data_IF_977465729369
#
_entry.id   IF_977465729369
#
_cell.length_a   1.000
_cell.length_b   1.000
_cell.length_c   1.000
_cell.angle_alpha   90.00
_cell.angle_beta   90.00
_cell.angle_gamma   90.00
#
_symmetry.space_group_name_H-M   'P 1'
#
loop_
_entity.id
_entity.type
_entity.pdbx_description
1 polymer ?
#
# COMPACT_ATOMS: atom_id res chain seq x y z
N UNK A 1 -33.99 36.29 17.07
CA UNK A 1 -33.02 35.09 15.84
C UNK A 1 -32.89 34.14 16.92
N UNK A 2 -33.06 32.95 16.56
CA UNK A 2 -32.90 31.47 16.83
C UNK A 2 -31.57 31.17 16.08
N UNK A 3 -30.10 31.46 17.48
CA UNK A 3 -28.97 30.49 16.88
C UNK A 3 -28.71 29.16 16.32
N UNK A 4 -29.86 28.78 15.10
CA UNK A 4 -29.43 27.57 14.64
C UNK A 4 -28.29 26.73 14.71
N UNK A 5 -27.98 25.35 15.73
CA UNK A 5 -26.48 25.21 15.61
C UNK A 5 -26.30 24.69 14.16
N UNK A 6 -24.46 25.48 14.27
CA UNK A 6 -24.16 24.75 12.74
C UNK A 6 -24.14 23.11 12.63
N UNK A 7 -24.78 23.24 11.38
CA UNK A 7 -24.95 21.54 11.06
C UNK A 7 -23.35 21.18 11.12
N UNK A 8 -22.85 20.31 12.02
CA UNK A 8 -21.47 19.66 11.96
C UNK A 8 -20.94 19.38 10.72
N UNK A 9 -21.07 19.76 9.88
CA UNK A 9 -20.59 19.51 8.21
C UNK A 9 -19.37 18.16 8.52
N UNK A 10 -19.90 16.78 8.22
CA UNK A 10 -18.93 15.85 8.17
C UNK A 10 -17.41 16.43 7.95
N UNK A 11 -16.81 15.88 8.70
CA UNK A 11 -15.40 16.19 8.61
C UNK A 11 -15.12 15.57 7.27
N UNK A 12 -13.72 15.98 6.65
CA UNK A 12 -13.76 15.52 5.59
C UNK A 12 -13.25 13.40 5.84
N UNK A 13 -14.09 12.66 4.79
CA UNK A 13 -14.12 11.01 4.96
C UNK A 13 -13.08 11.01 4.82
N UNK A 14 -12.50 10.32 6.15
CA UNK A 14 -10.92 9.61 5.85
C UNK A 14 -10.70 8.59 5.27
N UNK A 15 -11.79 7.74 4.37
CA UNK A 15 -11.57 6.83 3.53
C UNK A 15 -11.24 7.00 2.00
N UNK A 16 -11.58 8.30 1.68
CA UNK A 16 -10.99 8.77 0.62
C UNK A 16 -9.45 8.69 -0.11
N UNK A 17 -8.43 9.53 0.86
CA UNK A 17 -7.49 9.15 0.19
C UNK A 17 -6.83 7.55 0.23
N UNK A 18 -7.67 6.74 0.85
CA UNK A 18 -7.75 5.38 0.79
C UNK A 18 -8.21 4.82 -0.77
N UNK A 19 -9.77 5.34 -1.21
CA UNK A 19 -10.16 4.77 -2.16
C UNK A 19 -9.71 5.52 -3.41
N UNK A 20 -8.90 6.78 -3.55
CA UNK A 20 -8.34 6.93 -4.59
C UNK A 20 -7.18 6.32 -5.60
N UNK A 21 -6.32 6.03 -4.05
CA UNK A 21 -5.23 4.97 -3.85
C UNK A 21 -5.61 3.53 -4.69
N UNK A 22 -6.39 3.12 -3.90
CA UNK A 22 -7.03 1.91 -4.65
C UNK A 22 -7.70 1.93 -5.94
N UNK A 23 -8.80 2.91 -6.22
CA UNK A 23 -9.24 3.07 -7.29
C UNK A 23 -7.73 3.50 -8.39
N UNK A 24 -7.37 3.77 -8.01
CA UNK A 24 -5.67 4.07 -9.01
C UNK A 24 -4.79 2.88 -9.02
N UNK A 25 -4.96 1.87 -8.50
CA UNK A 25 -4.44 0.73 -8.12
C UNK A 25 -5.51 -0.27 -9.16
N UNK A 26 -6.68 -0.31 -8.94
CA UNK A 26 -7.43 -0.74 -10.05
C UNK A 26 -7.51 -0.54 -11.46
N UNK A 27 -7.54 0.44 -11.86
CA UNK A 27 -7.00 1.41 -13.11
C UNK A 27 -5.51 0.78 -13.61
N UNK A 28 -4.47 0.51 -13.04
CA UNK A 28 -3.30 0.15 -13.47
C UNK A 28 -3.79 -1.47 -13.68
N UNK A 29 -4.27 -2.11 -13.19
CA UNK A 29 -4.67 -3.49 -13.11
C UNK A 29 -5.60 -3.86 -14.23
N UNK A 30 -7.08 -2.77 -14.48
CA UNK A 30 -7.63 -2.86 -15.55
C UNK A 30 -6.75 -2.91 -17.09
N UNK A 31 -6.01 -1.90 -17.13
CA UNK A 31 -5.17 -1.33 -18.14
C UNK A 31 -4.10 -2.91 -18.60
N UNK A 32 -3.19 -3.71 -17.39
CA UNK A 32 -2.95 -4.66 -17.35
C UNK A 32 -3.92 -5.75 -18.24
N UNK A 33 -4.66 -6.14 -17.81
CA UNK A 33 -5.70 -7.15 -17.95
C UNK A 33 -6.67 -6.92 -19.86
N UNK A 34 -6.53 -5.70 -20.05
CA UNK A 34 -6.88 -5.08 -21.57
C UNK A 34 -6.11 -5.52 -22.56
N UNK A 35 -4.37 -5.39 -22.25
CA UNK A 35 -3.12 -5.30 -22.61
C UNK A 35 -2.83 -6.79 -23.13
N UNK A 36 -3.31 -7.59 -21.91
CA UNK A 36 -2.95 -8.92 -22.17
C UNK A 36 -4.52 -9.70 -23.11
N UNK A 37 -5.31 -9.37 -22.35
CA UNK A 37 -6.41 -9.77 -23.64
C UNK A 37 -6.33 -9.24 -25.26
N UNK A 38 -5.51 -8.39 -25.62
CA UNK A 38 -5.16 -7.65 -26.72
C UNK A 38 -3.82 -8.75 -27.51
N UNK A 39 -3.10 -8.87 -26.53
CA UNK A 39 -1.72 -10.40 -26.77
C UNK A 39 -2.57 -11.29 -27.15
N UNK A 40 -3.92 -11.68 -26.43
CA UNK A 40 -4.13 -13.12 -26.61
C UNK A 40 -5.44 -13.45 -27.88
N UNK A 41 -5.75 -12.26 -28.62
CA UNK A 41 -6.23 -11.99 -29.62
C UNK A 41 -5.20 -11.56 -31.04
N UNK A 42 -4.30 -11.51 -30.51
CA UNK A 42 -3.27 -11.47 -31.70
C UNK A 42 -3.01 -10.05 -32.14
N UNK A 43 -3.71 -9.24 -31.09
CA UNK A 43 -3.63 -7.40 -31.34
C UNK A 43 -1.80 -6.89 -30.66
N UNK A 44 -1.46 -5.67 -31.16
CA UNK A 44 -0.29 -5.24 -30.09
C UNK A 44 -0.90 -4.37 -28.90
N UNK A 45 0.02 -5.45 -27.72
CA UNK A 45 -0.20 -4.66 -26.63
C UNK A 45 0.09 -3.74 -26.09
N UNK A 46 -0.25 -3.12 -25.45
CA UNK A 46 -0.46 -1.93 -24.36
C UNK A 46 1.14 -1.53 -24.14
N UNK A 47 1.54 -0.19 -24.01
CA UNK A 47 3.22 -0.12 -23.65
C UNK A 47 2.76 -0.37 -22.47
N UNK A 48 3.48 -1.16 -21.58
CA UNK A 48 4.09 -1.72 -20.55
C UNK A 48 4.03 -0.60 -19.25
N UNK A 49 4.43 0.99 -19.62
CA UNK A 49 4.40 2.42 -18.77
C UNK A 49 2.52 2.67 -18.45
N UNK A 50 1.64 2.28 -20.08
CA UNK A 50 0.66 3.36 -20.14
C UNK A 50 -0.23 3.31 -18.68
N UNK A 51 -0.74 1.99 -18.25
CA UNK A 51 -1.38 1.34 -16.73
C UNK A 51 -0.84 2.02 -16.15
N UNK A 52 0.26 1.54 -15.45
CA UNK A 52 1.14 2.69 -14.18
C UNK A 52 1.19 4.56 -14.65
N UNK A 53 1.40 5.14 -15.53
CA UNK A 53 0.44 6.67 -15.87
C UNK A 53 -0.41 6.86 -15.65
N UNK A 54 -1.39 6.08 -15.97
CA UNK A 54 -2.92 6.58 -15.61
C UNK A 54 -3.17 6.56 -14.51
N UNK A 55 -2.79 5.72 -14.20
CA UNK A 55 -2.80 5.58 -12.21
C UNK A 55 -2.75 6.68 -11.60
N UNK A 56 -1.04 6.72 -11.98
CA UNK A 56 -0.72 7.91 -11.62
C UNK A 56 -1.31 9.25 -11.43
N UNK A 57 -1.46 9.77 -12.61
CA UNK A 57 -2.03 10.74 -13.16
C UNK A 57 -4.13 10.67 -12.39
N UNK A 58 -4.07 9.41 -12.03
CA UNK A 58 -5.55 9.33 -11.70
C UNK A 58 -5.48 9.80 -9.90
N UNK A 59 -4.11 9.41 -9.28
CA UNK A 59 -3.75 9.14 -7.59
C UNK A 59 -3.68 10.75 -7.74
N UNK A 60 -3.24 11.56 -8.46
CA UNK A 60 -1.96 12.60 -8.04
C UNK A 60 -3.60 13.79 -8.58
N UNK A 61 -4.22 13.56 -9.51
CA UNK A 61 -5.12 14.49 -9.48
C UNK A 61 -6.85 14.66 -8.81
N UNK A 62 -6.55 12.80 -8.38
CA UNK A 62 -7.65 12.97 -7.27
C UNK A 62 -7.39 13.09 -6.23
N UNK A 63 -5.94 12.97 -5.77
CA UNK A 63 -5.62 13.72 -4.13
C UNK A 63 -5.68 15.16 -3.92
N UNK A 64 -5.45 15.68 -5.29
CA UNK A 64 -5.19 17.37 -5.68
C UNK A 64 -6.59 17.92 -5.53
N UNK A 65 -7.13 17.43 -6.17
CA UNK A 65 -8.61 17.86 -5.85
C UNK A 65 -9.53 17.40 -4.49
N UNK A 66 -9.42 16.34 -3.83
CA UNK A 66 -9.39 16.11 -2.26
C UNK A 66 -9.25 16.73 -1.32
N UNK A 67 -7.45 17.41 -1.56
CA UNK A 67 -6.86 18.35 -0.99
C UNK A 67 -8.02 19.63 -0.86
N UNK A 68 -8.09 20.23 -2.22
CA UNK A 68 -8.57 21.49 -2.35
C UNK A 68 -9.67 21.61 -1.93
N UNK A 69 -11.08 20.53 -1.75
CA UNK A 69 -12.26 20.82 -1.26
C UNK A 69 -12.23 20.50 -0.41
N UNK A 70 -11.16 20.16 0.65
CA UNK A 70 -10.90 19.79 1.74
C UNK A 70 -10.28 21.16 2.31
N UNK A 71 -9.78 21.87 1.95
CA UNK A 71 -8.57 22.71 2.36
C UNK A 71 -9.20 23.44 3.50
N UNK A 72 -9.97 23.60 3.99
CA UNK A 72 -10.80 24.83 5.34
C UNK A 72 -10.46 23.70 6.33
N UNK A 73 -11.15 22.17 5.89
CA UNK A 73 -11.32 21.43 6.86
C UNK A 73 -9.10 20.83 7.57
N UNK A 74 -8.51 20.70 6.83
CA UNK A 74 -7.33 21.02 6.98
C UNK A 74 -6.77 21.56 7.80
N UNK A 75 -7.30 23.06 7.30
CA UNK A 75 -6.54 24.26 8.24
C UNK A 75 -6.64 24.70 9.77
N UNK A 76 -7.84 23.54 10.20
CA UNK A 76 -8.45 23.44 11.56
C UNK A 76 -7.52 22.18 12.16
N UNK A 77 -6.94 21.27 11.50
CA UNK A 77 -6.23 20.11 12.08
C UNK A 77 -4.95 20.51 13.27
N UNK A 78 -5.56 19.71 13.89
CA UNK A 78 -3.43 19.77 14.91
C UNK A 78 -2.55 19.08 14.24
N UNK A 79 -1.57 19.88 14.58
CA UNK A 79 0.31 19.14 14.01
C UNK A 79 0.13 18.44 14.03
N UNK A 80 -0.28 17.40 14.92
CA UNK A 80 -0.46 15.85 15.40
C UNK A 80 -0.92 14.99 14.07
N UNK A 81 -2.22 15.53 14.31
CA UNK A 81 -3.38 15.04 13.30
C UNK A 81 -2.80 15.07 11.97
N UNK A 82 -2.37 16.27 11.32
CA UNK A 82 -1.48 16.14 10.17
C UNK A 82 -0.62 15.52 9.58
N UNK A 83 0.42 15.22 10.70
CA UNK A 83 1.73 14.70 10.40
C UNK A 83 1.05 13.16 10.41
N UNK A 84 0.08 12.51 11.11
CA UNK A 84 -0.15 11.28 10.93
C UNK A 84 -0.71 10.84 9.66
N UNK A 85 -1.77 11.52 8.86
CA UNK A 85 -2.16 11.65 7.83
C UNK A 85 -1.59 12.00 6.59
N UNK A 86 -0.38 12.69 6.48
CA UNK A 86 0.44 12.85 5.62
C UNK A 86 1.16 11.65 5.43
N UNK A 87 1.81 11.32 7.03
CA UNK A 87 2.55 9.85 7.02
C UNK A 87 2.03 8.66 6.86
N UNK A 88 1.20 8.53 6.65
CA UNK A 88 -0.45 7.78 6.61
C UNK A 88 -0.21 7.52 4.32
N UNK A 89 -0.87 8.96 4.19
CA UNK A 89 -0.88 8.87 2.61
C UNK A 89 1.26 8.37 2.16
N UNK A 90 1.91 9.23 2.56
CA UNK A 90 3.16 8.90 2.18
C UNK A 90 3.20 7.61 2.15
N UNK A 91 3.04 6.65 3.22
CA UNK A 91 3.60 5.25 2.99
C UNK A 91 3.04 4.36 1.89
N UNK A 92 1.44 4.65 2.12
CA UNK A 92 0.55 4.04 0.86
C UNK A 92 1.11 4.42 -0.75
N UNK A 93 1.68 5.91 -0.72
CA UNK A 93 2.39 6.10 -2.07
C UNK A 93 3.81 5.20 -2.31
N UNK A 94 4.44 4.99 -1.45
CA UNK A 94 5.86 4.17 -1.75
C UNK A 94 5.40 2.77 -1.93
N UNK A 95 4.43 1.94 -1.37
CA UNK A 95 3.68 0.40 -1.85
C UNK A 95 3.17 0.72 -3.41
N UNK A 96 2.89 1.73 -3.78
CA UNK A 96 2.18 2.56 -4.82
C UNK A 96 3.64 2.18 -6.03
N UNK A 97 4.60 3.25 -5.21
CA UNK A 97 5.38 3.15 -6.05
C UNK A 97 6.75 1.93 -6.05
N UNK A 98 6.88 1.50 -5.46
CA UNK A 98 6.98 -0.13 -5.44
C UNK A 98 6.22 -1.09 -6.87
N UNK A 99 5.44 -0.86 -6.54
CA UNK A 99 3.97 -1.59 -7.49
C UNK A 99 4.52 -1.14 -9.34
N UNK A 100 4.66 0.63 -9.32
CA UNK A 100 4.64 1.06 -9.94
C UNK A 100 6.01 0.45 -10.96
N UNK A 101 7.10 0.40 -10.31
CA UNK A 101 8.57 0.27 -10.54
C UNK A 101 8.43 -1.29 -11.36
N UNK A 102 7.80 -2.26 -10.41
CA UNK A 102 7.87 -3.32 -10.67
C UNK A 102 6.92 -3.76 -12.15
N UNK A 103 6.04 -3.13 -12.16
CA UNK A 103 4.80 -3.43 -13.55
C UNK A 103 5.74 -2.74 -14.65
N UNK A 104 6.68 -1.57 -14.48
CA UNK A 104 7.76 -1.10 -15.43
C UNK A 104 8.51 -2.27 -16.04
N UNK A 105 9.09 -2.75 -15.15
CA UNK A 105 10.18 -3.65 -15.11
C UNK A 105 9.71 -4.98 -15.77
N UNK A 106 8.65 -5.49 -15.25
CA UNK A 106 8.01 -7.21 -15.93
C UNK A 106 7.16 -7.18 -15.96
N UNK A 107 6.67 -5.98 -17.14
CA UNK A 107 5.41 -6.36 -17.53
C UNK A 107 3.95 -5.98 -17.13
N UNK A 108 2.72 -6.06 -17.41
CA UNK A 108 1.75 -6.38 -17.09
C UNK A 108 1.18 -7.74 -16.81
N UNK A 109 0.78 -8.12 -15.53
CA UNK A 109 0.17 -9.02 -15.13
C UNK A 109 1.26 -9.79 -13.79
N UNK A 110 2.31 -9.60 -14.11
CA UNK A 110 3.50 -10.34 -13.06
C UNK A 110 4.33 -9.68 -12.26
N UNK A 111 3.11 -8.92 -11.50
CA UNK A 111 3.59 -8.65 -9.88
C UNK A 111 3.85 -9.54 -9.25
N UNK A 112 3.67 -10.68 -9.27
CA UNK A 112 4.29 -12.07 -8.09
C UNK A 112 5.35 -12.67 -9.01
N UNK A 113 6.20 -12.15 -9.92
CA UNK A 113 7.19 -12.99 -10.89
C UNK A 113 8.33 -13.60 -9.71
N UNK A 114 8.90 -14.13 -9.84
CA UNK A 114 9.71 -14.60 -9.26
C UNK A 114 11.18 -14.43 -10.43
N UNK A 115 11.04 -13.85 -11.63
CA UNK A 115 12.11 -13.49 -12.98
C UNK A 115 13.11 -12.71 -12.13
N UNK A 116 14.29 -12.38 -12.82
CA UNK A 116 15.30 -11.52 -12.24
C UNK A 116 15.61 -10.25 -12.54
N UNK A 117 15.23 -9.40 -11.58
CA UNK A 117 15.58 -8.06 -11.90
C UNK A 117 16.61 -7.26 -12.18
N UNK A 118 16.40 -6.63 -13.12
CA UNK A 118 17.54 -5.43 -13.44
C UNK A 118 18.54 -5.00 -12.54
N UNK A 119 19.71 -5.02 -12.71
CA UNK A 119 20.19 -4.22 -11.07
C UNK A 119 19.71 -2.66 -10.94
N UNK A 120 19.22 -2.01 -12.20
CA UNK A 120 18.54 -0.67 -11.24
C UNK A 120 17.42 -1.18 -11.01
N UNK A 121 16.26 -1.75 -10.95
CA UNK A 121 15.47 -1.92 -10.72
C UNK A 121 15.50 -2.48 -9.04
N UNK A 122 16.39 -3.31 -8.99
CA UNK A 122 16.21 -3.95 -7.98
C UNK A 122 16.68 -2.78 -6.59
N UNK A 123 17.91 -1.89 -7.41
CA UNK A 123 18.49 -1.11 -6.37
C UNK A 123 17.14 -0.07 -5.70
N UNK A 124 16.34 0.49 -6.71
CA UNK A 124 15.47 1.37 -6.38
C UNK A 124 14.35 1.15 -5.80
N UNK A 125 13.89 -0.19 -5.62
CA UNK A 125 12.79 -0.67 -5.59
C UNK A 125 13.38 -0.93 -3.60
N UNK A 126 14.40 -1.41 -3.27
CA UNK A 126 15.15 -2.00 -2.48
C UNK A 126 15.41 -0.07 -1.17
N UNK A 127 16.06 0.24 -1.81
CA UNK A 127 16.26 1.90 -1.59
C UNK A 127 14.87 2.53 -1.14
N UNK A 128 13.41 2.09 -1.84
CA UNK A 128 11.90 2.62 -0.83
C UNK A 128 11.75 1.69 -0.61
N UNK A 129 11.87 0.58 0.28
CA UNK A 129 11.90 -0.29 1.24
C UNK A 129 12.52 -0.48 2.58
N UNK A 130 13.83 0.24 2.33
CA UNK A 130 14.57 0.87 3.02
C UNK A 130 14.60 1.88 3.85
N UNK A 131 15.10 3.37 2.69
CA UNK A 131 14.71 4.41 3.19
C UNK A 131 13.18 4.91 3.54
N UNK A 132 12.77 4.59 2.45
CA UNK A 132 11.02 5.31 2.55
C UNK A 132 10.50 4.76 3.88
N UNK A 133 10.55 2.92 4.27
CA UNK A 133 9.77 2.20 5.32
C UNK A 133 10.49 2.77 6.83
N UNK A 134 11.55 3.20 6.88
CA UNK A 134 12.62 3.93 8.06
C UNK A 134 12.28 5.10 8.60
N UNK A 135 12.19 5.91 7.37
CA UNK A 135 11.38 7.68 7.40
C UNK A 135 9.81 7.25 7.72
N UNK A 136 9.26 6.48 7.02
CA UNK A 136 7.88 6.54 7.49
C UNK A 136 7.61 5.89 8.69
N UNK A 137 8.40 4.68 9.30
CA UNK A 137 7.73 4.29 10.51
C UNK A 137 8.08 5.68 11.84
N UNK A 138 9.43 6.31 11.87
CA UNK A 138 10.20 7.62 12.15
C UNK A 138 9.00 8.59 12.14
N UNK A 139 8.02 9.27 11.18
CA UNK A 139 7.60 10.10 11.74
C UNK A 139 5.92 9.23 12.33
N UNK A 140 5.49 8.07 11.56
CA UNK A 140 4.31 7.33 12.51
C UNK A 140 4.73 7.25 13.77
N UNK A 141 5.58 7.10 14.58
CA UNK A 141 5.33 7.07 15.63
C UNK A 141 5.76 7.91 15.90
N UNK A 142 5.74 9.41 15.83
CA UNK A 142 5.62 10.69 16.08
C UNK A 142 4.06 11.19 16.34
N UNK A 143 3.69 10.87 15.56
CA UNK A 143 2.14 11.53 15.36
C UNK A 143 1.14 10.53 15.89
N UNK A 144 1.21 9.06 16.02
CA UNK A 144 0.35 8.08 16.82
C UNK A 144 0.65 8.30 18.36
N UNK A 145 -0.88 7.76 19.40
CA UNK A 145 -1.27 7.45 20.52
C UNK A 145 -0.57 6.57 21.01
N UNK A 146 -0.71 6.89 22.51
CA UNK A 146 -0.54 5.24 23.00
C UNK A 146 -1.19 4.05 22.80
N UNK A 147 -2.47 3.94 22.76
CA UNK A 147 -3.39 3.43 21.82
C UNK A 147 -3.08 2.64 20.51
N UNK A 148 -2.89 3.13 19.83
CA UNK A 148 -2.44 3.45 18.46
C UNK A 148 -0.95 2.75 18.27
N UNK A 149 -0.33 3.13 19.20
CA UNK A 149 1.12 2.44 19.07
C UNK A 149 0.59 1.01 20.10
N UNK A 150 0.01 0.36 20.86
CA UNK A 150 -0.17 -0.79 21.17
C UNK A 150 -0.98 -1.30 20.17
N UNK A 151 -1.74 -0.85 19.38
CA UNK A 151 -2.27 -1.74 18.43
C UNK A 151 -1.11 -1.86 17.41
N UNK A 152 -0.53 -1.15 17.34
CA UNK A 152 1.14 -1.56 16.48
C UNK A 152 1.70 -2.32 16.55
N UNK A 153 2.40 -2.46 18.15
CA UNK A 153 2.78 -3.62 19.07
C UNK A 153 2.33 -4.78 18.45
N UNK A 154 1.25 -5.03 19.16
CA UNK A 154 0.41 -6.35 18.78
C UNK A 154 0.17 -7.04 17.73
N UNK A 155 0.09 -5.96 16.39
CA UNK A 155 0.10 -6.40 14.91
C UNK A 155 1.50 -6.95 14.57
N UNK A 156 2.44 -5.93 15.30
CA UNK A 156 4.47 -6.23 14.83
C UNK A 156 4.17 -7.64 15.21
N UNK A 157 4.04 -8.26 16.56
CA UNK A 157 4.35 -8.99 17.24
C UNK A 157 3.41 -10.19 16.60
N UNK A 158 1.92 -10.41 15.98
CA UNK A 158 1.51 -10.93 15.50
C UNK A 158 1.99 -11.53 13.74
N UNK A 159 1.79 -10.61 13.11
CA UNK A 159 2.91 -10.78 12.11
C UNK A 159 4.18 -11.23 11.75
N UNK A 160 5.07 -11.02 13.36
CA UNK A 160 6.08 -11.78 13.32
C UNK A 160 6.01 -13.47 13.52
N UNK A 161 5.25 -13.35 14.66
CA UNK A 161 4.55 -14.95 14.61
C UNK A 161 3.98 -16.03 13.14
N UNK A 162 3.50 -15.27 12.67
CA UNK A 162 2.53 -15.72 11.25
C UNK A 162 4.15 -16.12 10.39
N UNK A 163 5.24 -15.69 10.69
CA UNK A 163 6.88 -15.53 9.72
C UNK A 163 7.33 -16.62 10.14
N UNK A 164 7.50 -16.48 11.53
CA UNK A 164 8.63 -17.40 12.38
C UNK A 164 8.04 -19.21 12.69
N UNK A 165 6.40 -19.34 12.31
CA UNK A 165 6.11 -20.28 12.80
C UNK A 165 5.91 -20.56 10.80
N UNK A 166 5.57 -20.14 10.26
CA UNK A 166 5.19 -20.67 8.79
C UNK A 166 6.63 -20.77 7.79
N UNK A 167 7.15 -20.01 7.84
CA UNK A 167 8.95 -20.18 7.86
C UNK A 167 9.88 -21.88 7.72
N UNK A 168 9.72 -22.46 8.88
CA UNK A 168 10.06 -23.29 9.41
C UNK A 168 9.53 -24.87 8.78
N UNK A 169 8.15 -24.56 9.54
CA UNK A 169 7.27 -25.41 8.76
C UNK A 169 7.77 -25.64 7.14
N UNK A 170 7.19 -24.55 6.30
CA UNK A 170 7.14 -24.63 5.47
C UNK A 170 8.54 -24.98 4.78
N UNK A 171 9.50 -24.92 5.01
CA UNK A 171 11.20 -25.20 4.77
C UNK A 171 11.45 -26.66 5.10
N UNK A 172 10.63 -27.34 5.88
CA UNK A 172 11.16 -28.58 6.38
C UNK A 172 10.11 -29.70 5.31
N UNK A 173 8.44 -29.12 5.30
CA UNK A 173 7.87 -29.61 4.12
C UNK A 173 8.75 -29.93 3.05
N UNK A 174 9.01 -28.95 2.66
CA UNK A 174 9.91 -28.75 1.13
C UNK A 174 11.02 -29.54 0.94
N UNK A 175 11.42 -29.99 2.34
CA UNK A 175 12.61 -30.87 1.87
C UNK A 175 12.28 -32.47 1.92
N UNK A 176 10.99 -32.96 2.21
CA UNK A 176 10.12 -33.85 2.54
C UNK A 176 9.53 -33.92 1.12
N UNK A 177 9.28 -33.17 0.16
CA UNK A 177 8.96 -32.88 -1.17
C UNK A 177 6.95 -33.10 -0.61
N UNK A 178 7.04 -32.51 0.18
CA UNK A 178 5.51 -32.30 0.87
C UNK A 178 4.98 -30.90 0.33
N UNK A 179 5.39 -29.98 -0.17
CA UNK A 179 5.61 -28.89 -0.25
C UNK A 179 6.57 -28.11 -1.69
N UNK A 180 6.07 -27.14 -2.39
CA UNK A 180 6.66 -26.37 -3.20
C UNK A 180 7.83 -25.81 -2.41
N UNK A 181 8.95 -25.45 -3.16
CA UNK A 181 10.04 -24.68 -2.60
C UNK A 181 9.43 -23.16 -2.08
N UNK A 182 9.99 -22.47 -1.02
CA UNK A 182 9.88 -22.14 0.28
C UNK A 182 9.81 -20.78 -0.94
N UNK A 183 8.34 -19.86 -1.19
CA UNK A 183 8.21 -18.46 -1.51
C UNK A 183 8.45 -17.25 -0.33
N UNK A 184 9.20 -16.31 -0.67
CA UNK A 184 9.59 -15.27 0.18
C UNK A 184 8.57 -14.23 0.51
N UNK A 185 7.51 -13.86 -1.01
CA UNK A 185 6.21 -13.40 -1.49
C UNK A 185 5.31 -13.69 -0.49
N UNK A 186 5.63 -15.00 -0.71
CA UNK A 186 4.27 -15.67 0.39
C UNK A 186 3.98 -14.92 1.69
N UNK A 187 4.91 -15.48 1.87
CA UNK A 187 5.63 -15.15 3.38
C UNK A 187 5.52 -14.02 3.90
N UNK A 188 5.86 -13.08 2.71
CA UNK A 188 5.79 -11.77 3.37
C UNK A 188 4.31 -11.04 3.21
N UNK A 189 3.32 -11.65 2.05
CA UNK A 189 2.21 -11.39 2.12
C UNK A 189 1.41 -11.68 3.37
N UNK A 190 1.39 -12.77 3.66
CA UNK A 190 0.91 -13.85 5.15
C UNK A 190 1.41 -12.49 6.48
N UNK A 191 2.78 -12.37 6.41
CA UNK A 191 3.05 -11.72 7.46
C UNK A 191 2.12 -10.50 7.31
N UNK A 192 2.15 -9.69 6.41
CA UNK A 192 1.68 -8.36 6.02
C UNK A 192 -0.08 -8.41 6.91
N UNK A 193 -0.74 -9.55 6.32
CA UNK A 193 -1.49 -9.53 6.37
C UNK A 193 -2.29 -10.18 7.72
N UNK A 194 -1.53 -10.83 8.45
CA UNK A 194 -1.71 -10.92 9.94
C UNK A 194 -1.42 -9.88 10.76
N UNK A 195 -0.56 -9.20 10.56
CA UNK A 195 -0.54 -7.80 11.09
C UNK A 195 -1.13 -7.11 10.91
N UNK A 196 -2.06 -6.27 9.63
CA UNK A 196 -2.73 -5.96 9.48
C UNK A 196 -4.56 -6.07 9.86
N UNK A 197 -4.62 -7.63 9.62
CA UNK A 197 -5.92 -8.08 10.87
C UNK A 197 -6.22 -7.81 12.55
N UNK A 198 -4.84 -7.92 12.78
CA UNK A 198 -4.59 -7.51 14.31
C UNK A 198 -4.47 -6.12 14.73
N UNK A 199 -3.49 -5.32 13.66
CA UNK A 199 -3.56 -3.90 13.82
C UNK A 199 -5.03 -3.28 13.67
N UNK A 200 -6.20 -3.79 12.71
CA UNK A 200 -7.29 -3.04 12.25
C UNK A 200 -8.41 -3.63 13.21
N UNK A 201 -8.16 -4.97 14.42
CA UNK A 201 -8.75 -5.09 15.59
C UNK A 201 -8.62 -4.16 16.51
N UNK A 202 -7.07 -4.29 17.04
CA UNK A 202 -7.11 -3.14 18.41
C UNK A 202 -7.27 -2.03 17.85
N UNK A 203 -7.16 -1.42 16.66
CA UNK A 203 -7.30 -0.17 16.62
C UNK A 203 -8.62 0.60 16.58
N UNK A 204 -9.82 -0.28 16.25
CA UNK A 204 -11.19 -0.23 16.41
C UNK A 204 -11.57 -0.69 17.55
N UNK A 205 -11.61 -1.49 18.41
CA UNK A 205 -12.13 -2.17 19.69
C UNK A 205 -11.37 -1.26 21.15
#
# INVERSE_FOLDING_TARGET
MTNMPKERRAGPGYLWPVAIIMIAGAVAGAFAGYSDGLAETGGQPLPTWAGPVAALILALAGMALYIRLNREAWAGWSPRKRLYWVTMVASMSLGAGVALTLQVAQGPGDLASNAPLTPATAIIVSAIWVVGMSVASLFYFRAVDDHERHAYYLGSVAGFHAFVIACPVWWVAARASLAPPVDAMALFVLTLAVNLIVYLWFKYR
#
